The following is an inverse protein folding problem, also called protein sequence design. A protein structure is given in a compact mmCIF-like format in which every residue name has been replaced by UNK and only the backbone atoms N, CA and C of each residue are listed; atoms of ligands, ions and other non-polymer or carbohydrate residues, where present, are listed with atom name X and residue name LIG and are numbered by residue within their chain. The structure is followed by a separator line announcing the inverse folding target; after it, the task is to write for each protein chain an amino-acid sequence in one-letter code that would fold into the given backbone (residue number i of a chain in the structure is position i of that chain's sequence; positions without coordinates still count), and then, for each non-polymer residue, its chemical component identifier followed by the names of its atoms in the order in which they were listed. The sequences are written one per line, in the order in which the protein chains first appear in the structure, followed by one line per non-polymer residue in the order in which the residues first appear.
data_IF_915797177892
#
_entry.id   IF_915797177892
#
_cell.length_a   1.000
_cell.length_b   1.000
_cell.length_c   1.000
_cell.angle_alpha   90.00
_cell.angle_beta   90.00
_cell.angle_gamma   90.00
#
_symmetry.space_group_name_H-M   'P 1'
#
loop_
_entity.id
_entity.type
_entity.pdbx_description
1 polymer ?
#
# COMPACT_ATOMS: atom_id res chain seq x y z
N UNK A 1 15.42 -4.57 -5.23
CA UNK A 1 15.02 -5.08 -3.81
C UNK A 1 14.34 -5.98 -3.22
N UNK A 2 14.03 -6.64 -2.33
CA UNK A 2 13.00 -7.29 -1.76
C UNK A 2 11.91 -5.92 -0.74
N UNK A 3 11.48 -6.03 -0.86
CA UNK A 3 10.45 -4.97 0.08
C UNK A 3 10.65 -5.10 1.53
N UNK A 4 11.55 -4.48 2.40
CA UNK A 4 12.22 -4.15 3.88
C UNK A 4 10.45 -4.88 4.58
N UNK A 5 11.56 -5.26 6.10
CA UNK A 5 10.23 -5.50 7.12
C UNK A 5 9.82 -4.50 7.67
N UNK A 6 11.21 -3.51 7.45
CA UNK A 6 10.56 -2.11 8.21
C UNK A 6 9.01 -1.10 7.51
N UNK A 7 9.50 -1.52 6.27
CA UNK A 7 8.16 -0.35 5.17
C UNK A 7 7.10 -1.87 5.30
N UNK A 8 6.90 -3.18 5.18
CA UNK A 8 6.09 -4.12 5.49
C UNK A 8 5.15 -3.82 6.52
N UNK A 9 6.04 -3.80 8.21
CA UNK A 9 5.25 -3.01 8.97
C UNK A 9 4.48 -2.16 9.15
N UNK A 10 5.19 -0.89 9.04
CA UNK A 10 4.97 0.21 8.55
C UNK A 10 3.21 0.51 7.50
N UNK A 11 3.33 -0.25 6.67
CA UNK A 11 2.17 -0.36 5.25
C UNK A 11 0.88 -1.32 6.29
N UNK A 12 1.46 -2.47 7.54
CA UNK A 12 0.59 -2.64 7.90
C UNK A 12 -0.37 -2.02 8.99
N UNK A 13 0.92 -0.98 9.88
CA UNK A 13 0.63 -0.25 10.85
C UNK A 13 -0.53 0.57 10.33
N UNK A 14 -0.07 1.43 9.43
CA UNK A 14 -1.03 2.66 8.79
C UNK A 14 -2.51 2.12 8.34
N UNK A 15 -2.51 0.72 7.46
CA UNK A 15 -3.59 0.17 6.99
C UNK A 15 -4.72 0.24 8.73
N UNK A 16 -3.92 -0.87 9.72
CA UNK A 16 -4.94 -0.91 10.34
C UNK A 16 -5.46 0.21 11.11
N UNK A 17 -4.48 1.22 10.80
CA UNK A 17 -5.14 2.42 11.88
C UNK A 17 -6.31 3.46 11.52
N UNK A 18 -6.42 2.91 9.89
CA UNK A 18 -7.69 3.97 9.11
C UNK A 18 -9.01 3.53 10.24
N UNK A 19 -9.58 2.38 10.36
CA UNK A 19 -10.85 2.07 11.03
C UNK A 19 -10.55 3.62 12.46
N UNK A 20 -9.45 3.12 12.84
CA UNK A 20 -9.64 4.10 13.98
C UNK A 20 -10.00 5.86 13.92
N UNK A 21 -9.29 6.10 12.63
CA UNK A 21 -9.19 7.63 12.31
C UNK A 21 -10.42 8.00 11.25
N UNK A 22 -10.95 7.03 10.48
CA UNK A 22 -12.00 7.08 9.12
C UNK A 22 -13.24 6.25 9.81
N UNK A 23 -13.82 7.19 10.23
CA UNK A 23 -15.75 6.73 10.38
C UNK A 23 -16.16 6.07 9.05
N UNK A 24 -16.68 4.73 9.50
CA UNK A 24 -17.47 4.17 8.44
C UNK A 24 -16.23 3.07 7.67
N UNK A 25 -14.99 3.49 8.11
CA UNK A 25 -14.03 2.65 7.00
C UNK A 25 -14.20 1.33 7.19
N UNK A 26 -14.82 0.47 6.38
CA UNK A 26 -14.39 -0.78 6.44
C UNK A 26 -13.48 -1.52 5.32
N UNK A 27 -12.14 -2.11 5.96
CA UNK A 27 -11.53 -3.09 5.78
C UNK A 27 -12.12 -3.88 4.31
N UNK A 28 -11.04 -4.18 3.65
CA UNK A 28 -11.53 -5.00 2.68
C UNK A 28 -10.31 -5.73 1.94
N UNK A 29 -10.54 -7.57 1.52
CA UNK A 29 -9.33 -8.26 1.06
C UNK A 29 -9.04 -7.46 -0.47
N UNK A 30 -9.66 -7.05 -1.31
CA UNK A 30 -9.00 -6.55 -2.64
C UNK A 30 -8.45 -5.11 -2.04
N UNK A 31 -8.66 -4.66 -1.23
CA UNK A 31 -7.20 -3.54 -0.43
C UNK A 31 -6.37 -3.62 -0.15
N UNK A 32 -6.02 -4.84 0.54
CA UNK A 32 -5.19 -5.31 1.10
C UNK A 32 -4.55 -5.99 -0.17
N UNK A 33 -5.05 -6.84 -0.80
CA UNK A 33 -4.25 -7.10 -2.10
C UNK A 33 -3.89 -6.38 -3.08
N UNK A 34 -4.55 -5.03 -3.25
CA UNK A 34 -3.88 -4.38 -4.13
C UNK A 34 -2.69 -3.32 -3.35
N UNK A 35 -2.72 -3.24 -2.43
CA UNK A 35 -1.81 -2.80 -1.17
C UNK A 35 -0.26 -3.75 -1.51
N UNK A 36 -0.13 -4.88 -1.47
CA UNK A 36 0.42 -5.56 -1.48
C UNK A 36 1.46 -6.04 -2.79
N UNK A 37 0.19 -5.96 -4.23
CA UNK A 37 1.20 -5.68 -5.56
C UNK A 37 1.21 -4.27 -5.72
N UNK A 38 1.16 -3.45 -5.43
CA UNK A 38 1.44 -1.97 -5.61
C UNK A 38 3.18 -1.99 -4.60
N UNK A 39 2.70 -2.09 -3.66
CA UNK A 39 4.45 -2.70 -2.73
C UNK A 39 5.27 -3.31 -2.97
N UNK A 40 4.98 -4.41 -3.54
CA UNK A 40 5.97 -5.14 -4.67
C UNK A 40 6.32 -4.59 -5.30
N UNK A 41 5.48 -4.02 -6.78
CA UNK A 41 6.08 -3.11 -7.44
C UNK A 41 6.55 -2.18 -7.56
N UNK A 42 6.55 -1.21 -6.40
CA UNK A 42 7.57 -0.13 -6.00
C UNK A 42 8.39 -0.55 -5.71
N UNK A 43 8.91 -1.84 -5.13
CA UNK A 43 10.08 -2.38 -4.50
C UNK A 43 10.99 -2.92 -5.44
N UNK A 44 9.79 -2.94 -6.30
CA UNK A 44 11.57 -3.89 -7.63
C UNK A 44 12.17 -2.55 -8.33
N UNK A 45 13.00 -3.34 -8.65
CA UNK A 45 14.19 -2.83 -9.05
C UNK A 45 14.30 -2.66 -10.72
N UNK A 46 13.49 -3.46 -11.09
CA UNK A 46 13.53 -3.94 -13.15
C UNK A 46 12.56 -3.00 -13.65
N UNK A 47 11.69 -2.29 -12.47
CA UNK A 47 10.50 -0.84 -12.86
C UNK A 47 9.81 -1.62 -13.62
N UNK A 48 9.18 -2.75 -13.49
CA UNK A 48 7.61 -3.21 -14.43
C UNK A 48 6.83 -2.45 -14.15
N UNK A 49 5.85 -1.63 -14.94
CA UNK A 49 4.85 -1.52 -14.64
C UNK A 49 3.41 -2.76 -14.14
N UNK A 50 2.75 -1.87 -13.06
CA UNK A 50 1.81 -2.65 -12.57
C UNK A 50 0.09 -1.84 -13.18
N UNK A 51 -0.64 -2.90 -13.84
CA UNK A 51 -2.18 -2.24 -14.01
C UNK A 51 -2.88 -3.54 -13.01
N UNK A 52 -3.53 -2.61 -12.68
CA UNK A 52 -5.10 -3.69 -11.72
C UNK A 52 -6.17 -2.79 -12.18
N UNK A 53 -7.47 -3.44 -12.14
CA UNK A 53 -8.63 -3.08 -12.40
C UNK A 53 -8.99 -3.17 -10.72
N UNK A 54 -9.92 -1.50 -10.46
CA UNK A 54 -10.28 -2.00 -9.42
C UNK A 54 -11.69 -0.99 -9.05
N UNK A 55 -12.82 -1.83 -8.61
CA UNK A 55 -14.04 -1.04 -9.46
C UNK A 55 -14.67 0.28 -8.13
N UNK A 56 -15.31 0.54 -8.58
CA UNK A 56 -15.92 1.62 -7.13
C UNK A 56 -16.30 1.12 -5.54
N UNK A 57 -16.04 1.98 -4.69
CA UNK A 57 -16.28 1.86 -3.50
C UNK A 57 -15.20 0.50 -3.27
N UNK A 58 -14.37 0.01 -3.35
CA UNK A 58 -13.16 -0.47 -3.22
C UNK A 58 -11.84 0.41 -2.67
N UNK A 59 -11.97 1.77 -2.55
CA UNK A 59 -10.94 2.07 -2.01
C UNK A 59 -9.85 2.54 -2.37
N UNK A 60 -9.64 2.33 -3.90
CA UNK A 60 -7.99 2.01 -4.85
C UNK A 60 -7.44 3.35 -4.01
N UNK A 61 -7.80 4.76 -3.74
CA UNK A 61 -7.05 5.67 -3.72
C UNK A 61 -5.90 5.15 -2.33
N UNK A 62 -6.79 4.80 -1.25
CA UNK A 62 -6.03 4.42 -0.36
C UNK A 62 -4.75 3.04 -0.28
N UNK A 63 -5.49 2.56 -1.44
CA UNK A 63 -4.60 1.53 -1.67
C UNK A 63 -3.24 1.84 -2.59
N UNK A 64 -3.20 2.54 -3.03
CA UNK A 64 -1.86 2.76 -3.59
C UNK A 64 -0.97 3.80 -2.95
N UNK A 65 -2.21 4.66 -2.00
CA UNK A 65 -1.35 5.90 -1.39
C UNK A 65 -0.47 5.20 -0.32
N UNK A 66 -0.52 4.64 0.65
CA UNK A 66 -0.39 3.69 1.66
C UNK A 66 1.17 3.04 1.48
N UNK A 67 1.42 2.11 0.19
CA UNK A 67 2.47 1.66 -0.16
C UNK A 67 3.46 2.79 -0.92
N UNK A 68 2.89 3.74 -1.40
CA UNK A 68 3.42 4.89 -2.46
C UNK A 68 3.97 5.58 -1.59
N UNK A 69 3.63 5.80 -0.09
CA UNK A 69 4.22 6.99 0.87
C UNK A 69 5.17 6.43 1.60
N UNK A 70 4.85 4.94 1.97
CA UNK A 70 5.70 3.98 2.92
C UNK A 70 7.20 3.99 2.19
N UNK A 71 7.00 3.55 0.47
CA UNK A 71 8.34 3.43 0.12
C UNK A 71 8.68 4.37 -0.06
N UNK A 72 8.42 5.83 -0.39
CA UNK A 72 8.60 6.90 -0.77
C UNK A 72 9.41 7.71 0.24
N UNK A 73 8.90 7.81 1.62
CA UNK A 73 9.63 7.94 2.90
C UNK A 73 11.06 7.27 3.35
N UNK A 74 11.20 6.19 2.91
CA UNK A 74 12.25 5.17 2.90
C UNK A 74 13.33 5.23 2.05
N UNK A 75 12.89 5.60 1.27
CA UNK A 75 14.13 6.10 -0.56
C UNK A 75 14.44 7.14 0.11
N UNK A 76 13.65 8.60 0.82
CA UNK A 76 14.39 9.52 1.51
C UNK A 76 15.34 9.79 2.49
N UNK A 77 15.30 8.34 3.13
CA UNK A 77 15.92 8.24 3.96
C UNK A 77 17.30 7.55 3.91
N UNK A 78 17.43 7.36 2.95
CA UNK A 78 18.26 6.24 2.29
C UNK A 78 19.16 7.25 1.38
#
# INVERSE_FOLDING_TARGET
MSLSQSVKMQISQWYKALPEHIEGFIPRAPQREMIAEVAKTFSDETGRHLIIEAPTGVGKTLSYLIPGIAISRERKNH
#
